data_IF_297319742950
#
_entry.id   IF_297319742950
#
_cell.length_a   1.000
_cell.length_b   1.000
_cell.length_c   1.000
_cell.angle_alpha   90.00
_cell.angle_beta   90.00
_cell.angle_gamma   90.00
#
_symmetry.space_group_name_H-M   'P 1'
#
loop_
_entity.id
_entity.type
_entity.pdbx_description
1 polymer ?
#
# COMPACT_ATOMS: atom_id res chain seq x y z
N UNK A 1 -7.19 -16.61 -20.99
CA UNK A 1 -5.77 -15.85 -20.75
C UNK A 1 -4.38 -15.95 -19.82
N UNK A 2 -3.79 -16.30 -19.81
CA UNK A 2 -3.16 -16.36 -18.96
C UNK A 2 -2.25 -15.75 -17.05
N UNK A 3 -2.55 -16.12 -16.42
CA UNK A 3 -2.19 -14.93 -15.24
C UNK A 3 -1.08 -14.60 -15.16
N UNK A 4 -0.50 -13.47 -15.35
CA UNK A 4 0.95 -12.33 -15.16
C UNK A 4 1.18 -13.52 -13.71
N UNK A 5 2.14 -13.91 -13.42
CA UNK A 5 3.01 -13.67 -11.79
C UNK A 5 3.68 -11.85 -12.02
N UNK A 6 3.94 -11.66 -10.74
CA UNK A 6 4.90 -10.13 -10.73
C UNK A 6 5.37 -10.48 -9.39
N UNK A 7 6.54 -10.07 -9.24
CA UNK A 7 7.43 -9.97 -8.31
C UNK A 7 6.95 -9.19 -7.48
N UNK A 8 6.97 -8.82 -5.99
CA UNK A 8 6.80 -8.49 -5.05
C UNK A 8 7.56 -7.55 -5.07
N UNK A 9 9.04 -7.83 -4.78
CA UNK A 9 10.20 -7.82 -4.46
C UNK A 9 10.77 -6.86 -5.80
N UNK A 10 10.35 -6.93 -6.63
CA UNK A 10 10.57 -5.95 -7.66
C UNK A 10 9.50 -4.94 -7.61
N UNK A 11 8.04 -4.89 -7.96
CA UNK A 11 7.61 -4.04 -7.24
C UNK A 11 7.93 -3.51 -6.53
N UNK A 12 7.97 -3.41 -5.33
CA UNK A 12 8.75 -2.48 -3.62
C UNK A 12 10.06 -1.93 -4.18
N UNK A 13 11.06 -2.68 -4.90
CA UNK A 13 12.07 -2.06 -5.13
C UNK A 13 12.28 -0.94 -6.44
N UNK A 14 11.25 -0.87 -7.19
CA UNK A 14 11.14 -0.28 -8.53
C UNK A 14 10.11 0.97 -8.43
N UNK A 15 8.84 0.73 -7.45
CA UNK A 15 7.53 1.23 -7.29
C UNK A 15 6.91 1.28 -8.58
N UNK A 16 7.13 -0.06 -9.32
CA UNK A 16 6.49 -0.12 -10.87
C UNK A 16 5.93 -1.80 -10.43
N UNK A 17 4.40 -2.04 -10.70
CA UNK A 17 3.82 -3.14 -10.62
C UNK A 17 3.89 -3.75 -11.98
N UNK A 18 4.25 -4.33 -12.78
CA UNK A 18 4.46 -5.31 -14.02
C UNK A 18 5.04 -3.49 -14.70
N UNK A 19 4.10 -3.43 -15.70
CA UNK A 19 4.26 -2.28 -16.72
C UNK A 19 3.53 -1.03 -16.24
N UNK A 20 3.17 -0.67 -15.18
CA UNK A 20 1.94 -0.17 -14.65
C UNK A 20 3.11 1.15 -13.36
N UNK A 21 3.36 2.35 -13.71
CA UNK A 21 3.98 3.04 -12.80
C UNK A 21 3.25 4.40 -12.60
N UNK A 22 4.12 5.25 -11.46
CA UNK A 22 3.12 6.44 -11.14
C UNK A 22 3.15 7.35 -12.86
N UNK A 23 2.62 8.30 -12.73
CA UNK A 23 2.33 8.81 -13.90
C UNK A 23 1.39 8.42 -14.63
N UNK A 24 1.38 7.27 -14.89
CA UNK A 24 0.27 6.26 -15.63
C UNK A 24 -0.94 6.87 -15.76
N UNK A 25 -1.57 7.06 -17.00
CA UNK A 25 -3.03 8.06 -16.59
C UNK A 25 -4.05 6.79 -16.24
N UNK A 26 -5.12 7.43 -15.43
CA UNK A 26 -6.21 6.24 -15.08
C UNK A 26 -6.81 5.36 -16.24
N UNK A 27 -7.06 6.37 -17.45
CA UNK A 27 -7.39 5.57 -18.95
C UNK A 27 -6.83 3.48 -19.04
N UNK A 28 -5.34 4.67 -18.84
CA UNK A 28 -4.49 3.27 -19.38
C UNK A 28 -4.29 2.33 -18.26
N UNK A 29 -4.13 2.56 -17.17
CA UNK A 29 -4.28 2.37 -15.95
C UNK A 29 -5.45 1.34 -16.08
N UNK A 30 -7.02 1.68 -16.48
CA UNK A 30 -8.13 0.80 -15.90
C UNK A 30 -7.97 -0.08 -17.39
N UNK A 31 -6.88 -0.11 -18.43
CA UNK A 31 -7.35 -1.02 -20.46
C UNK A 31 -6.15 -2.18 -19.42
N UNK A 32 -5.14 -2.55 -18.63
CA UNK A 32 -4.36 -3.44 -17.76
C UNK A 32 -4.82 -3.69 -16.89
N UNK A 33 -4.99 -3.01 -15.74
CA UNK A 33 -5.69 -3.87 -14.87
C UNK A 33 -7.53 -4.17 -14.86
N UNK A 34 -8.05 -3.27 -15.47
CA UNK A 34 -9.39 -3.68 -15.89
C UNK A 34 -10.03 -2.73 -14.83
N UNK A 35 -11.14 -3.44 -14.38
CA UNK A 35 -11.59 -2.98 -13.55
C UNK A 35 -11.32 -3.22 -11.57
N UNK A 36 -11.64 -2.09 -10.68
CA UNK A 36 -11.05 -2.52 -9.66
C UNK A 36 -11.84 -3.51 -8.68
N UNK A 37 -11.70 -3.64 -7.59
CA UNK A 37 -12.90 -4.46 -6.96
C UNK A 37 -13.77 -3.58 -6.03
N UNK A 38 -13.22 -2.63 -5.80
CA UNK A 38 -13.61 -0.91 -5.37
C UNK A 38 -13.25 0.22 -5.33
N UNK A 39 -14.18 1.08 -5.18
CA UNK A 39 -13.56 2.37 -5.20
C UNK A 39 -14.44 3.26 -4.05
N UNK A 40 -13.24 4.42 -3.09
CA UNK A 40 -13.58 5.26 -2.67
C UNK A 40 -14.25 6.69 -3.10
N UNK A 41 -15.58 6.71 -2.18
CA UNK A 41 -16.61 7.82 -2.94
C UNK A 41 -16.61 8.48 -1.88
N UNK A 42 -16.17 8.72 -0.81
CA UNK A 42 -16.54 9.46 0.73
C UNK A 42 -15.67 11.14 1.10
N UNK A 43 -14.68 11.25 -0.49
CA UNK A 43 -14.21 12.85 -0.29
C UNK A 43 -14.17 13.32 -1.83
N UNK A 44 -14.97 12.43 -2.73
CA UNK A 44 -14.94 13.01 -4.03
C UNK A 44 -16.35 13.23 -5.12
N UNK A 45 -16.30 14.43 -5.30
CA UNK A 45 -17.95 15.09 -6.25
C UNK A 45 -18.21 14.40 -7.33
N UNK A 46 -17.17 13.67 -7.73
CA UNK A 46 -17.02 13.30 -9.70
C UNK A 46 -16.40 11.81 -9.72
N UNK A 47 -15.21 12.04 -9.85
CA UNK A 47 -14.36 10.99 -10.26
C UNK A 47 -14.08 10.04 -9.03
N UNK A 48 -13.84 8.88 -8.96
CA UNK A 48 -13.53 8.43 -7.68
C UNK A 48 -11.81 8.23 -7.95
N UNK A 49 -10.83 8.72 -7.39
CA UNK A 49 -9.65 8.70 -7.45
C UNK A 49 -8.52 7.93 -6.96
N UNK A 50 -9.47 6.79 -5.98
CA UNK A 50 -8.90 6.42 -5.38
C UNK A 50 -9.89 4.33 -5.20
N UNK A 51 -8.83 3.89 -5.96
CA UNK A 51 -9.35 2.46 -6.68
C UNK A 51 -8.47 0.81 -5.57
N UNK A 52 -9.17 -0.01 -5.18
CA UNK A 52 -9.10 -0.81 -4.79
C UNK A 52 -9.06 -2.27 -5.56
N UNK A 53 -8.08 -2.67 -5.36
CA UNK A 53 -7.14 -4.53 -6.29
C UNK A 53 -7.15 -5.25 -5.46
N UNK A 54 -7.79 -5.77 -4.60
CA UNK A 54 -7.67 -7.11 -3.34
C UNK A 54 -6.64 -6.03 -1.99
N UNK A 55 -5.48 -6.66 -1.90
CA UNK A 55 -4.74 -5.98 -1.08
C UNK A 55 -3.61 -4.46 -1.19
N UNK A 56 -3.96 -4.50 -2.89
CA UNK A 56 -3.17 -3.28 -3.73
C UNK A 56 -4.20 -2.54 -3.94
N UNK A 57 -4.07 -1.12 -3.50
CA UNK A 57 -4.62 0.15 -3.78
C UNK A 57 -3.76 0.82 -4.23
N UNK A 58 -4.55 1.87 -5.42
CA UNK A 58 -4.26 3.32 -5.65
C UNK A 58 -4.76 4.32 -5.90
N UNK A 59 -3.72 5.54 -5.77
CA UNK A 59 -4.34 7.30 -6.42
C UNK A 59 -3.89 7.40 -7.14
N UNK A 60 -4.90 8.70 -7.82
CA UNK A 60 -4.96 9.45 -9.31
C UNK A 60 -4.97 10.56 -8.63
N UNK A 61 -4.19 11.05 -9.48
CA UNK A 61 -4.32 12.58 -8.89
C UNK A 61 -5.92 13.48 -8.89
N UNK A 62 -6.10 14.44 -8.99
CA UNK A 62 -7.70 15.08 -9.00
C UNK A 62 -8.15 15.68 -9.86
N UNK A 63 -6.80 16.07 -10.54
CA UNK A 63 -7.19 16.46 -12.22
C UNK A 63 -6.75 16.44 -13.36
N UNK A 64 -7.81 15.94 -14.59
CA UNK A 64 -7.58 15.08 -15.58
C UNK A 64 -5.81 15.55 -16.10
N UNK A 65 -5.29 14.26 -16.75
CA UNK A 65 -6.03 13.43 -17.02
C UNK A 65 -6.13 11.99 -15.84
N UNK A 66 -6.13 12.55 -14.42
CA UNK A 66 -5.95 12.07 -13.07
C UNK A 66 -4.77 10.31 -13.07
N UNK A 67 -2.96 11.20 -13.44
CA UNK A 67 -2.44 10.31 -13.16
C UNK A 67 -2.01 9.69 -11.88
N UNK A 68 -1.21 8.26 -12.54
CA UNK A 68 -1.16 7.16 -10.77
C UNK A 68 -0.09 8.14 -9.92
N UNK A 69 -0.33 8.59 -8.71
CA UNK A 69 0.01 9.19 -8.13
C UNK A 69 1.38 8.02 -7.26
N UNK A 70 0.15 7.35 -6.85
CA UNK A 70 1.32 6.16 -5.94
C UNK A 70 0.53 5.08 -5.64
N UNK A 71 1.12 3.59 -4.70
CA UNK A 71 0.58 2.74 -4.89
C UNK A 71 0.70 2.33 -2.99
N UNK A 72 -0.18 1.46 -2.96
CA UNK A 72 -0.82 1.35 -1.08
C UNK A 72 -0.73 -0.46 -1.28
N UNK A 73 0.11 -0.94 -0.42
CA UNK A 73 -0.27 -2.30 -0.07
C UNK A 73 -0.71 -2.69 1.33
N UNK A 74 -2.13 -2.63 1.42
CA UNK A 74 -2.78 -2.96 2.87
C UNK A 74 -2.14 -4.36 3.17
N UNK A 75 -1.95 -3.89 4.60
CA UNK A 75 -1.58 -5.56 5.75
C UNK A 75 -0.71 -6.58 4.89
N UNK A 76 0.20 -6.54 4.44
CA UNK A 76 1.45 -7.73 3.76
C UNK A 76 1.77 -8.54 4.78
N UNK A 77 2.19 -7.97 5.70
CA UNK A 77 2.08 -9.17 6.57
C UNK A 77 0.84 -9.80 7.44
N UNK A 78 0.42 -9.62 6.15
CA UNK A 78 -1.82 -10.52 6.34
C UNK A 78 -1.86 -11.60 5.37
N UNK A 79 -0.74 -11.48 4.40
CA UNK A 79 -1.13 -12.19 3.26
C UNK A 79 -0.53 -13.32 3.90
N UNK A 80 -0.96 -14.54 3.78
CA UNK A 80 -0.37 -15.87 4.28
C UNK A 80 -0.09 -16.78 2.99
N UNK A 81 -0.67 -16.49 1.75
CA UNK A 81 -0.23 -17.26 0.67
C UNK A 81 0.98 -16.56 0.31
N UNK A 82 1.87 -17.57 -0.49
CA UNK A 82 3.13 -17.24 -1.86
C UNK A 82 2.74 -16.62 -2.85
N UNK A 83 1.22 -15.92 -3.46
CA UNK A 83 1.19 -15.39 -3.88
C UNK A 83 -0.30 -14.76 -3.78
N UNK A 84 -0.44 -13.70 -3.86
CA UNK A 84 -2.43 -12.38 -3.99
C UNK A 84 -2.06 -12.19 -5.12
N UNK A 85 -3.61 -11.98 -5.12
CA UNK A 85 -4.48 -12.09 -6.37
C UNK A 85 -4.71 -10.48 -6.23
N UNK A 86 -3.90 -9.43 -7.67
CA UNK A 86 -4.19 -8.33 -7.71
C UNK A 86 -6.01 -7.98 -8.43
N UNK A 87 -5.96 -9.04 -9.45
CA UNK A 87 -6.74 -9.15 -10.52
C UNK A 87 -6.94 -10.77 -11.52
N UNK A 88 -8.04 -10.54 -12.22
CA UNK A 88 -7.71 -12.11 -12.76
C UNK A 88 -6.82 -12.00 -13.71
N UNK A 89 -6.03 -11.16 -13.97
CA UNK A 89 -4.76 -11.19 -14.74
C UNK A 89 -3.37 -11.45 -14.15
N UNK A 90 -3.59 -10.77 -12.97
CA UNK A 90 -2.35 -10.44 -11.97
C UNK A 90 -2.04 -11.13 -11.04
N UNK A 91 -1.09 -11.63 -10.69
CA UNK A 91 -0.60 -11.87 -9.15
C UNK A 91 0.19 -11.76 -9.03
N UNK A 92 0.72 -11.20 -7.59
CA UNK A 92 1.91 -10.96 -6.78
C UNK A 92 2.67 -11.99 -6.31
N UNK A 93 3.65 -12.43 -6.45
CA UNK A 93 4.77 -13.43 -5.75
C UNK A 93 5.16 -12.50 -4.42
N UNK A 94 4.58 -12.84 -3.54
CA UNK A 94 5.45 -12.65 -2.15
C UNK A 94 6.60 -12.76 -1.56
N UNK A 95 7.24 -13.33 -2.18
CA UNK A 95 9.08 -13.68 -2.15
C UNK A 95 9.07 -13.42 -0.84
N UNK A 96 9.04 -14.15 0.64
CA UNK A 96 9.32 -13.93 1.81
C UNK A 96 8.82 -12.71 2.33
N UNK A 97 8.27 -11.71 1.83
CA UNK A 97 7.38 -10.33 2.37
C UNK A 97 5.92 -10.62 2.44
N UNK A 98 5.51 -11.71 2.95
CA UNK A 98 4.02 -11.88 3.65
C UNK A 98 3.77 -12.40 4.44
N UNK A 99 2.60 -12.76 5.00
CA UNK A 99 2.20 -13.55 6.28
C UNK A 99 2.97 -13.67 7.73
N UNK A 100 4.12 -14.00 7.35
CA UNK A 100 4.83 -14.16 8.72
C UNK A 100 6.75 -12.69 8.72
N UNK A 101 6.10 -12.07 7.43
CA UNK A 101 7.16 -11.04 7.59
C UNK A 101 6.93 -9.63 8.43
N UNK A 102 7.70 -9.52 9.06
CA UNK A 102 7.59 -8.44 10.00
C UNK A 102 8.36 -7.04 9.31
N UNK A 103 7.97 -5.69 9.44
CA UNK A 103 8.23 -4.85 9.38
C UNK A 103 9.87 -4.47 8.66
N UNK A 104 10.47 -5.43 10.15
CA UNK A 104 11.98 -5.51 10.09
C UNK A 104 12.15 -5.90 9.20
N UNK A 105 11.85 -7.29 8.41
CA UNK A 105 12.36 -8.25 7.37
C UNK A 105 11.90 -7.12 6.22
N UNK A 106 11.17 -6.19 6.00
CA UNK A 106 10.99 -5.13 4.35
C UNK A 106 12.33 -4.41 4.84
N UNK A 107 12.73 -3.85 5.81
CA UNK A 107 13.86 -2.57 6.15
C UNK A 107 15.10 -3.45 5.95
N UNK A 108 15.30 -4.85 6.33
CA UNK A 108 16.28 -5.04 6.17
C UNK A 108 16.59 -5.96 4.42
N UNK A 109 15.85 -6.41 3.64
CA UNK A 109 15.65 -7.03 2.83
C UNK A 109 16.39 -6.42 1.35
N UNK A 110 17.19 -4.82 2.08
CA UNK A 110 17.77 -4.50 0.98
C UNK A 110 17.11 -3.82 -0.52
N UNK A 111 15.93 -3.26 -0.40
CA UNK A 111 15.27 -3.30 -1.53
C UNK A 111 15.47 -1.62 -1.83
N UNK A 112 15.47 -0.72 -1.13
CA UNK A 112 15.36 0.54 -1.03
C UNK A 112 17.00 1.49 -0.44
N UNK A 113 16.95 2.35 -0.94
CA UNK A 113 17.56 3.40 0.11
C UNK A 113 16.92 3.85 1.69
N UNK A 114 17.68 3.24 2.29
CA UNK A 114 17.09 3.63 3.87
C UNK A 114 17.06 5.42 4.11
N UNK A 115 17.94 6.39 3.29
CA UNK A 115 17.72 7.69 3.31
C UNK A 115 16.30 8.01 3.02
N UNK A 116 15.55 7.10 2.05
CA UNK A 116 14.59 7.50 1.38
C UNK A 116 13.04 7.00 1.78
N UNK A 117 13.13 6.38 2.69
CA UNK A 117 12.29 5.50 3.76
C UNK A 117 11.66 6.03 4.51
N UNK A 118 10.75 6.20 4.92
CA UNK A 118 9.77 6.96 5.39
C UNK A 118 8.75 5.92 6.71
N UNK A 119 8.73 6.12 7.74
CA UNK A 119 7.90 5.33 8.55
C UNK A 119 7.24 6.53 9.90
N UNK A 120 6.11 6.33 9.37
CA UNK A 120 4.63 7.12 9.91
C UNK A 120 3.74 6.23 11.15
N UNK A 121 2.93 6.72 11.91
CA UNK A 121 2.49 6.06 12.95
C UNK A 121 1.07 6.64 12.07
N UNK A 122 -0.11 6.14 11.82
CA UNK A 122 -1.37 6.18 11.16
C UNK A 122 -2.53 6.00 12.33
N UNK A 123 -3.31 6.80 12.89
CA UNK A 123 -4.05 6.46 13.34
C UNK A 123 -5.63 6.24 12.54
N UNK A 124 -6.30 5.27 12.35
CA UNK A 124 -7.54 4.84 11.57
C UNK A 124 -8.59 4.88 12.22
N UNK A 125 -8.71 5.41 13.75
CA UNK A 125 -10.21 5.25 14.16
C UNK A 125 -10.15 4.02 15.15
N UNK A 126 -11.33 3.79 15.64
CA UNK A 126 -11.23 2.96 16.36
C UNK A 126 -10.66 1.38 17.08
N UNK A 127 -9.53 2.32 17.79
CA UNK A 127 -8.41 2.03 18.47
C UNK A 127 -7.36 1.14 17.35
N UNK A 128 -7.71 1.05 15.96
CA UNK A 128 -6.73 0.82 15.14
C UNK A 128 -5.79 1.77 14.42
N UNK A 129 -4.43 1.01 15.32
CA UNK A 129 -2.88 2.20 15.10
C UNK A 129 -2.03 1.29 13.86
N UNK A 130 -2.01 1.84 13.04
CA UNK A 130 -1.25 1.61 11.54
C UNK A 130 0.28 2.19 11.85
N UNK A 131 1.40 1.01 11.52
CA UNK A 131 2.55 2.02 10.87
C UNK A 131 2.67 1.79 9.63
N UNK A 132 3.07 2.74 8.36
CA UNK A 132 2.51 3.15 7.50
C UNK A 132 4.29 3.54 6.74
N UNK A 133 4.66 2.48 6.26
CA UNK A 133 6.18 2.51 5.57
C UNK A 133 5.87 3.16 4.32
N UNK A 134 6.51 4.33 4.07
CA UNK A 134 6.56 4.87 2.82
C UNK A 134 7.94 4.62 1.83
N UNK A 135 7.94 4.55 1.27
CA UNK A 135 9.59 4.57 0.06
C UNK A 135 8.70 4.89 -1.46
N UNK A 136 9.24 6.20 -1.99
CA UNK A 136 8.78 6.96 -2.76
C UNK A 136 7.41 7.06 -3.45
N UNK A 137 6.73 5.91 -3.99
CA UNK A 137 5.53 6.28 -4.95
C UNK A 137 4.71 4.73 -4.21
N UNK A 138 5.35 3.86 -3.19
CA UNK A 138 4.51 3.02 -2.99
C UNK A 138 4.72 2.84 -1.43
N UNK A 139 3.20 2.76 -0.62
CA UNK A 139 2.96 3.02 0.51
C UNK A 139 2.69 1.67 1.06
N UNK A 140 2.76 1.42 2.47
CA UNK A 140 2.67 -0.22 3.03
C UNK A 140 1.79 -0.29 4.63
N UNK A 141 0.86 -0.70 4.91
CA UNK A 141 0.05 -0.18 6.11
C UNK A 141 0.44 -1.96 6.86
N UNK A 142 1.06 -1.51 7.82
CA UNK A 142 0.77 -2.65 9.00
C UNK A 142 0.34 -2.21 10.04
N UNK A 143 -0.36 -3.34 10.25
CA UNK A 143 -1.24 -3.39 11.67
C UNK A 143 -0.21 -3.48 12.80
N UNK A 144 -0.58 -2.55 13.63
CA UNK A 144 0.13 -3.21 15.06
C UNK A 144 -0.81 -3.54 16.52
N UNK A 145 0.00 -4.39 16.63
CA UNK A 145 -0.68 -4.76 17.73
C UNK A 145 -0.99 -3.97 19.07
N UNK A 146 -2.09 -3.64 19.60
CA UNK A 146 -2.31 -2.35 20.00
C UNK A 146 -2.18 -2.99 21.77
N UNK A 147 -2.39 -4.41 21.85
CA UNK A 147 -1.96 -4.45 23.75
C UNK A 147 -0.52 -4.39 23.79
N UNK A 148 0.10 -3.62 22.72
CA UNK A 148 1.99 -3.38 23.11
C UNK A 148 1.81 -1.77 23.20
N UNK A 149 0.82 -1.59 23.34
CA UNK A 149 0.65 0.07 24.02
C UNK A 149 0.36 0.30 25.50
N UNK A 150 0.98 0.60 26.32
CA UNK A 150 0.53 0.95 27.65
C UNK A 150 -0.85 1.52 27.54
N UNK A 151 -1.86 1.06 28.37
CA UNK A 151 -3.11 1.46 28.82
C UNK A 151 -4.00 1.78 27.71
N UNK A 152 -3.43 1.15 26.25
CA UNK A 152 -4.27 1.10 25.20
C UNK A 152 -4.52 2.55 24.56
N UNK A 153 -3.70 3.42 25.15
CA UNK A 153 -3.74 5.20 25.15
C UNK A 153 -3.19 5.50 23.75
N UNK A 154 -3.38 5.12 22.81
CA UNK A 154 -3.15 5.36 21.13
C UNK A 154 -2.98 7.03 21.28
N UNK A 155 -3.93 7.87 21.56
CA UNK A 155 -3.53 9.14 21.15
C UNK A 155 -2.34 10.04 22.25
N UNK A 156 -2.56 9.27 23.05
CA UNK A 156 -1.14 9.29 23.69
C UNK A 156 -0.29 9.31 23.54
N UNK A 157 0.24 7.79 23.03
CA UNK A 157 1.45 7.23 22.18
C UNK A 157 1.52 8.45 21.30
N UNK A 158 0.80 8.32 20.41
CA UNK A 158 0.62 9.24 19.32
C UNK A 158 1.30 10.56 19.33
N UNK A 159 0.81 11.74 20.36
CA UNK A 159 1.32 12.67 21.26
C UNK A 159 2.81 12.85 21.45
N UNK A 160 3.19 11.57 21.79
CA UNK A 160 4.85 11.78 22.64
C UNK A 160 5.21 11.21 21.01
N UNK A 161 5.02 10.71 20.24
CA UNK A 161 5.73 10.69 18.98
C UNK A 161 5.70 11.69 17.37
N UNK A 162 6.98 12.31 17.49
CA UNK A 162 6.91 13.29 16.16
C UNK A 162 6.44 13.54 15.10
N UNK A 163 5.64 12.62 14.79
CA UNK A 163 5.34 11.59 13.26
C UNK A 163 3.80 11.63 13.15
N UNK A 164 3.36 12.75 12.62
CA UNK A 164 1.63 12.56 12.40
C UNK A 164 1.80 12.84 11.17
N UNK A 165 0.69 11.80 9.96
CA UNK A 165 0.45 12.16 8.64
C UNK A 165 -1.25 12.59 8.88
N UNK A 166 -1.69 13.84 8.75
CA UNK A 166 -3.12 13.70 8.68
C UNK A 166 -3.34 13.56 7.08
N UNK A 167 -3.98 12.23 6.98
CA UNK A 167 -4.69 11.61 5.82
C UNK A 167 -6.09 12.23 5.53
#
# INVERSE_FOLDING_TARGET
MEKKLLSFRDFLKTGTLGPIKPGLRMIDFARILGTPDSWVTEHVETIPVYWIYGPVEVSFGNDPPHDLHWFQIEHPNSIRKTTERVNDQFALAMEELGGSAKLSDFLQAALWNLQDVRIHYANFGNHQFMLDLCVGTVQMFFEVDTSLIENEDIDRFLAHTHCKVDL
#
